data_IF_797292851177
#
_entry.id   IF_797292851177
#
_cell.length_a   1.000
_cell.length_b   1.000
_cell.length_c   1.000
_cell.angle_alpha   90.00
_cell.angle_beta   90.00
_cell.angle_gamma   90.00
#
_symmetry.space_group_name_H-M   'P 1'
#
loop_
_entity.id
_entity.type
_entity.pdbx_description
1 polymer ?
#
# COMPACT_ATOMS: atom_id res chain seq x y z
N UNK A 1 14.47 -32.61 6.35
CA UNK A 1 14.98 -32.88 4.86
C UNK A 1 14.04 -31.90 4.34
N UNK A 2 14.51 -30.46 4.44
CA UNK A 2 14.04 -29.73 3.96
C UNK A 2 14.46 -28.99 2.19
N UNK A 3 13.06 -29.30 1.29
CA UNK A 3 13.45 -29.31 -0.05
C UNK A 3 13.10 -27.18 -0.29
N UNK A 4 13.77 -26.45 -0.40
CA UNK A 4 13.49 -25.44 -0.83
C UNK A 4 13.90 -25.32 -2.15
N UNK A 5 12.60 -24.89 -3.13
CA UNK A 5 12.02 -24.92 -4.14
C UNK A 5 12.00 -23.54 -5.15
N UNK A 6 13.09 -22.94 -5.20
CA UNK A 6 13.39 -21.69 -5.67
C UNK A 6 12.78 -22.24 -7.12
N UNK A 7 11.98 -21.41 -7.52
CA UNK A 7 11.68 -22.09 -9.31
C UNK A 7 11.96 -20.14 -9.68
N UNK A 8 13.45 -19.78 -9.95
CA UNK A 8 13.16 -18.74 -11.38
C UNK A 8 12.47 -19.45 -12.41
N UNK A 9 11.70 -18.54 -12.54
CA UNK A 9 11.42 -19.03 -14.28
C UNK A 9 12.08 -17.89 -14.90
N UNK A 10 13.13 -17.99 -16.20
CA UNK A 10 13.48 -16.48 -16.84
C UNK A 10 13.43 -17.38 -18.17
N UNK A 11 12.71 -16.45 -18.88
CA UNK A 11 12.58 -16.62 -20.46
C UNK A 11 11.91 -17.48 -21.29
N UNK A 12 10.71 -16.61 -21.78
CA UNK A 12 10.23 -16.51 -23.17
C UNK A 12 10.75 -15.41 -23.89
N UNK A 13 11.68 -15.11 -24.91
CA UNK A 13 11.96 -15.09 -26.38
C UNK A 13 11.65 -13.43 -26.35
N UNK A 14 12.80 -12.93 -26.17
CA UNK A 14 13.06 -11.51 -27.13
C UNK A 14 13.01 -11.48 -28.52
N UNK A 15 12.07 -11.51 -29.20
CA UNK A 15 11.94 -11.25 -30.75
C UNK A 15 12.55 -9.32 -30.80
N UNK A 16 13.68 -8.56 -31.49
CA UNK A 16 13.79 -7.55 -31.45
C UNK A 16 12.89 -6.56 -32.00
N UNK A 17 12.48 -5.46 -31.52
CA UNK A 17 12.23 -4.08 -32.13
C UNK A 17 13.09 -2.93 -31.50
N UNK A 18 13.83 -1.90 -31.90
CA UNK A 18 14.89 -1.36 -31.42
C UNK A 18 14.11 0.02 -31.19
N UNK A 19 14.92 0.78 -29.95
CA UNK A 19 15.06 1.91 -29.20
C UNK A 19 14.19 3.05 -29.44
N UNK A 20 13.62 2.81 -28.10
CA UNK A 20 13.40 4.38 -27.66
C UNK A 20 13.89 3.84 -26.32
N UNK A 21 14.78 3.74 -25.36
CA UNK A 21 15.13 4.05 -24.11
C UNK A 21 15.33 5.61 -24.12
N UNK A 22 13.86 6.35 -23.70
CA UNK A 22 13.58 7.53 -22.75
C UNK A 22 13.43 6.72 -21.16
N UNK A 23 14.40 7.84 -20.61
CA UNK A 23 13.91 7.93 -18.42
C UNK A 23 14.56 6.68 -17.76
N UNK A 24 15.89 6.77 -17.87
CA UNK A 24 16.50 6.97 -16.70
C UNK A 24 15.92 6.76 -15.18
N UNK A 25 16.70 6.21 -14.34
CA UNK A 25 16.40 5.82 -13.22
C UNK A 25 16.45 4.22 -12.60
N UNK A 26 17.19 3.63 -12.75
CA UNK A 26 17.60 2.52 -11.72
C UNK A 26 18.34 3.14 -11.05
N UNK A 27 17.58 3.73 -9.94
CA UNK A 27 18.49 4.42 -8.33
C UNK A 27 17.39 4.63 -7.67
N UNK A 28 17.68 3.93 -6.35
CA UNK A 28 17.45 4.47 -5.09
C UNK A 28 16.14 4.92 -4.20
N UNK A 29 16.04 3.82 -2.79
CA UNK A 29 14.68 4.15 -2.00
C UNK A 29 13.57 4.36 -2.50
N UNK A 30 12.40 3.69 -2.43
CA UNK A 30 10.70 4.25 -2.51
C UNK A 30 10.29 5.27 -1.94
N UNK A 31 9.82 6.36 -2.59
CA UNK A 31 9.19 7.51 -1.83
C UNK A 31 7.98 7.65 -0.48
N UNK A 32 8.01 8.03 0.32
CA UNK A 32 7.25 7.50 1.38
C UNK A 32 5.88 7.42 0.52
N UNK A 33 5.35 8.36 -0.52
CA UNK A 33 3.84 7.82 -1.08
C UNK A 33 4.42 6.44 -1.95
N UNK A 34 4.84 5.86 -2.12
CA UNK A 34 4.89 4.64 -2.98
C UNK A 34 4.78 3.44 -1.87
N UNK A 35 5.63 3.69 -0.52
CA UNK A 35 5.72 3.34 0.62
C UNK A 35 4.19 3.19 1.20
N UNK A 36 3.35 4.47 0.94
CA UNK A 36 1.89 4.03 2.02
C UNK A 36 0.90 3.22 0.56
N UNK A 37 1.46 3.41 -0.66
CA UNK A 37 0.83 2.90 -1.39
C UNK A 37 0.65 1.23 -1.34
N UNK A 38 1.92 0.86 -1.48
CA UNK A 38 2.16 -0.60 -1.06
C UNK A 38 1.60 -0.96 -0.11
N UNK A 39 1.26 -0.44 1.20
CA UNK A 39 1.12 -0.54 2.28
C UNK A 39 -0.30 -0.58 2.34
N UNK A 40 -1.12 0.26 1.80
CA UNK A 40 -2.61 0.43 1.58
C UNK A 40 -3.12 -1.05 0.34
N UNK A 41 -2.49 -1.37 -0.26
CA UNK A 41 -2.63 -2.63 -1.28
C UNK A 41 -2.50 -3.94 -0.03
N UNK A 42 -1.31 -4.24 0.27
CA UNK A 42 -1.07 -5.03 1.69
C UNK A 42 -2.02 -5.26 2.28
N UNK A 43 -2.82 -4.52 2.56
CA UNK A 43 -3.82 -4.04 4.01
C UNK A 43 -5.11 -4.58 3.10
N UNK A 44 -5.81 -4.35 2.00
CA UNK A 44 -6.41 -4.46 1.24
C UNK A 44 -6.75 -6.36 0.50
N UNK A 45 -5.31 -6.17 -0.06
CA UNK A 45 -5.18 -7.76 -0.11
C UNK A 45 -5.63 -8.70 0.71
N UNK A 46 -5.02 -8.81 1.95
CA UNK A 46 -4.64 -9.38 3.32
C UNK A 46 -6.44 -9.34 3.73
N UNK A 47 -7.15 -8.12 4.12
CA UNK A 47 -8.87 -8.20 3.86
C UNK A 47 -9.50 -9.09 2.81
N UNK A 48 -9.28 -8.69 1.42
CA UNK A 48 -9.99 -9.18 0.39
C UNK A 48 -9.91 -10.86 0.84
N UNK A 49 -8.49 -11.20 1.24
CA UNK A 49 -8.11 -12.96 0.85
C UNK A 49 -9.02 -13.43 2.10
N UNK A 50 -9.51 -12.81 3.33
CA UNK A 50 -9.81 -13.31 4.87
C UNK A 50 -11.26 -13.20 4.75
N UNK A 51 -12.12 -11.91 4.01
CA UNK A 51 -13.33 -11.70 4.01
C UNK A 51 -14.13 -12.02 3.34
N UNK A 52 -13.44 -12.00 1.50
CA UNK A 52 -14.25 -12.42 0.58
C UNK A 52 -14.08 -13.67 -0.03
N UNK A 53 -12.62 -14.06 0.53
CA UNK A 53 -12.21 -15.63 0.12
C UNK A 53 -11.88 -15.30 -1.21
N UNK A 54 -11.36 -14.24 -1.44
CA UNK A 54 -10.70 -14.59 -3.17
C UNK A 54 -8.96 -14.71 -2.54
N UNK A 55 -9.01 -15.95 -4.20
CA UNK A 55 -6.97 -15.59 -4.09
C UNK A 55 -6.03 -14.79 -4.02
N UNK A 56 -5.90 -15.15 -5.65
CA UNK A 56 -4.91 -14.39 -6.20
C UNK A 56 -5.16 -13.06 -6.44
N UNK A 57 -6.20 -12.81 -6.82
CA UNK A 57 -6.83 -11.61 -7.37
C UNK A 57 -8.01 -10.69 -6.51
N UNK A 58 -7.32 -9.49 -6.43
CA UNK A 58 -8.57 -8.66 -5.25
C UNK A 58 -10.30 -8.84 -5.97
N UNK A 59 -10.96 -9.06 -5.19
CA UNK A 59 -12.36 -8.90 -5.95
C UNK A 59 -12.69 -7.35 -6.38
N UNK A 60 -13.51 -7.01 -7.25
CA UNK A 60 -13.76 -5.97 -7.69
C UNK A 60 -14.12 -4.67 -6.78
N UNK A 61 -14.77 -4.79 -5.72
CA UNK A 61 -14.82 -4.21 -4.97
C UNK A 61 -13.50 -3.81 -4.08
N UNK A 62 -12.69 -4.85 -3.71
CA UNK A 62 -11.12 -3.92 -3.38
C UNK A 62 -10.56 -3.52 -4.17
N UNK A 63 -10.72 -4.18 -5.40
CA UNK A 63 -10.00 -3.50 -6.64
C UNK A 63 -10.07 -1.79 -6.86
N UNK A 64 -11.40 -1.82 -7.37
CA UNK A 64 -11.98 -0.56 -7.09
C UNK A 64 -11.55 0.60 -5.72
N UNK A 65 -11.20 -0.15 -4.43
CA UNK A 65 -11.17 0.49 -3.23
C UNK A 65 -9.73 0.70 -3.37
N UNK A 66 -8.92 -0.17 -3.83
CA UNK A 66 -7.23 0.48 -4.26
C UNK A 66 -6.84 1.01 -5.31
N UNK A 67 -7.60 1.37 -6.49
CA UNK A 67 -7.69 2.25 -7.74
C UNK A 67 -7.96 3.55 -6.91
N UNK A 68 -9.28 3.75 -5.95
CA UNK A 68 -9.71 5.09 -5.91
C UNK A 68 -8.59 5.43 -4.68
N UNK A 69 -8.08 4.53 -3.63
CA UNK A 69 -7.26 4.92 -2.60
C UNK A 69 -5.66 5.49 -3.77
N UNK A 70 -4.94 4.34 -4.26
CA UNK A 70 -4.39 5.48 -5.14
C UNK A 70 -4.19 6.38 -5.79
N UNK A 71 -5.18 6.84 -6.33
CA UNK A 71 -5.49 8.06 -7.31
C UNK A 71 -5.67 9.12 -6.34
N UNK A 72 -5.76 9.00 -5.07
CA UNK A 72 -5.94 10.14 -4.15
C UNK A 72 -4.59 10.08 -3.37
N UNK A 73 -3.61 9.48 -3.46
CA UNK A 73 -2.03 9.38 -3.16
C UNK A 73 -1.62 10.04 -3.90
N UNK A 74 -1.84 9.59 -5.75
CA UNK A 74 -1.37 10.67 -7.10
C UNK A 74 -1.59 12.24 -6.55
N UNK A 75 -2.96 12.40 -6.61
CA UNK A 75 -3.04 13.78 -6.29
C UNK A 75 -3.52 14.77 -4.73
N UNK A 76 -2.25 13.92 -4.13
CA UNK A 76 -1.91 14.28 -2.40
C UNK A 76 -1.52 16.05 -2.82
N UNK A 77 -2.28 17.07 -1.90
CA UNK A 77 -2.28 18.25 -1.89
C UNK A 77 -0.79 18.57 -1.29
N UNK A 78 -0.52 17.36 -0.71
CA UNK A 78 0.62 17.56 0.25
C UNK A 78 2.20 16.74 -0.39
N UNK A 79 2.14 15.88 -0.99
CA UNK A 79 2.66 15.08 -1.41
C UNK A 79 3.58 14.29 -0.94
N UNK A 80 5.46 14.49 -0.62
CA UNK A 80 5.41 13.65 0.16
C UNK A 80 5.96 13.64 1.99
N UNK A 81 5.31 15.50 1.66
CA UNK A 81 5.53 15.74 3.34
C UNK A 81 3.63 15.23 3.98
N UNK A 82 2.76 14.76 3.42
CA UNK A 82 1.29 14.18 3.72
C UNK A 82 1.72 13.55 4.88
N UNK A 83 0.76 14.15 5.87
CA UNK A 83 0.50 13.40 7.63
C UNK A 83 -0.18 11.60 7.21
N UNK A 84 -0.66 11.01 8.31
CA UNK A 84 -1.03 9.93 8.14
C UNK A 84 -2.32 10.20 7.82
N UNK A 85 -3.10 9.03 7.24
CA UNK A 85 -5.01 9.17 6.84
C UNK A 85 -5.23 9.90 7.80
N UNK A 86 -5.17 8.71 8.90
CA UNK A 86 -6.12 9.04 9.86
C UNK A 86 -5.71 10.80 11.05
N UNK A 87 -4.59 11.22 10.61
CA UNK A 87 -4.09 12.39 11.01
C UNK A 87 -4.48 13.66 9.95
N UNK A 88 -4.59 13.49 8.66
CA UNK A 88 -4.72 14.55 7.71
C UNK A 88 -5.88 15.53 7.90
N UNK A 89 -5.56 16.63 7.97
CA UNK A 89 -6.72 18.12 8.23
C UNK A 89 -7.38 18.01 6.64
N UNK A 90 -7.38 17.10 5.64
CA UNK A 90 -8.41 17.09 4.72
C UNK A 90 -9.13 16.23 4.42
N UNK A 91 -10.10 16.28 4.52
CA UNK A 91 -11.47 15.50 4.30
C UNK A 91 -11.07 14.55 2.47
N UNK A 92 -10.31 14.17 2.02
CA UNK A 92 -9.72 13.88 0.42
C UNK A 92 -11.19 12.67 0.52
N UNK A 93 -11.32 11.73 1.41
CA UNK A 93 -11.92 10.69 0.58
C UNK A 93 -13.36 10.86 0.72
N UNK A 94 -14.62 10.32 -0.09
CA UNK A 94 -15.66 10.66 0.09
C UNK A 94 -16.25 9.56 1.21
N UNK A 95 -17.49 10.08 1.81
CA UNK A 95 -17.70 9.07 3.17
C UNK A 95 -17.75 8.12 2.83
N UNK A 96 -18.27 6.95 2.10
CA UNK A 96 -18.61 5.75 1.86
C UNK A 96 -17.28 4.79 1.80
N UNK A 97 -16.07 5.31 0.78
CA UNK A 97 -14.90 4.98 0.76
C UNK A 97 -14.04 5.16 1.82
N UNK A 98 -14.11 6.17 2.54
CA UNK A 98 -13.47 6.37 4.17
C UNK A 98 -13.86 5.36 4.59
N UNK A 99 -15.03 4.60 5.08
CA UNK A 99 -15.50 3.82 5.86
C UNK A 99 -14.76 2.35 5.64
N UNK A 100 -14.96 2.28 4.15
CA UNK A 100 -14.81 0.50 3.45
C UNK A 100 -13.15 0.54 3.78
N UNK A 101 -12.41 1.81 3.65
CA UNK A 101 -11.07 1.82 4.27
C UNK A 101 -10.58 1.84 5.17
N UNK A 102 -11.31 2.28 5.86
CA UNK A 102 -11.20 2.25 8.14
C UNK A 102 -11.63 0.58 8.28
N UNK A 103 -12.67 0.00 7.79
CA UNK A 103 -12.84 -1.72 8.18
C UNK A 103 -11.82 -2.61 7.30
N UNK A 104 -11.27 -1.84 6.46
CA UNK A 104 -9.66 -2.65 6.55
C UNK A 104 -8.23 -2.45 7.01
N UNK A 105 -8.96 -0.99 7.27
CA UNK A 105 -7.44 -0.42 8.46
C UNK A 105 -7.60 -1.47 9.82
N UNK A 106 -8.65 -1.54 10.40
CA UNK A 106 -8.87 -1.92 11.68
C UNK A 106 -8.72 -3.21 11.36
N UNK A 107 -8.94 -4.08 10.34
CA UNK A 107 -8.83 -5.39 10.59
C UNK A 107 -7.35 -5.70 9.82
N UNK A 108 -6.45 -5.18 9.00
CA UNK A 108 -5.30 -5.61 8.45
C UNK A 108 -4.26 -4.86 9.41
N UNK A 109 -4.16 -3.81 9.76
CA UNK A 109 -3.46 -3.15 11.38
C UNK A 109 -2.79 -3.64 11.55
N UNK A 110 -3.61 -4.47 12.79
CA UNK A 110 -3.15 -5.47 13.85
C UNK A 110 -2.09 -6.37 13.05
N UNK A 111 -3.09 -7.22 12.36
CA UNK A 111 -2.87 -8.53 11.72
C UNK A 111 -1.62 -8.42 10.86
N UNK A 112 -1.03 -7.14 10.64
CA UNK A 112 0.10 -7.24 9.78
C UNK A 112 1.45 -7.12 10.22
N UNK A 113 1.00 -7.27 11.28
CA UNK A 113 2.68 -7.88 12.39
C UNK A 113 3.36 -9.24 11.72
N UNK A 114 2.27 -9.99 11.57
CA UNK A 114 2.07 -11.51 11.49
C UNK A 114 2.84 -11.74 10.31
N UNK A 115 2.12 -11.06 9.22
CA UNK A 115 2.30 -11.24 7.75
C UNK A 115 3.94 -10.64 7.25
N UNK A 116 3.81 -9.37 7.52
CA UNK A 116 5.02 -8.71 7.22
C UNK A 116 5.16 -7.55 8.39
N UNK A 117 6.30 -7.96 9.38
CA UNK A 117 6.38 -7.59 10.91
C UNK A 117 7.25 -5.91 10.72
N UNK A 118 7.80 -6.05 9.80
CA UNK A 118 8.62 -5.04 9.46
C UNK A 118 7.87 -3.92 9.26
N UNK A 119 7.19 -3.80 7.83
CA UNK A 119 5.51 -3.38 7.79
C UNK A 119 4.62 -2.99 8.70
N UNK A 120 4.22 -3.97 9.59
CA UNK A 120 2.85 -3.83 10.49
C UNK A 120 3.59 -3.06 11.67
N UNK A 121 5.04 -3.27 12.06
CA UNK A 121 5.58 -2.49 13.40
C UNK A 121 5.52 -1.24 12.66
N UNK A 122 6.14 -0.76 11.07
CA UNK A 122 5.91 0.69 10.93
C UNK A 122 4.85 1.30 10.91
N UNK A 123 3.64 0.96 10.69
CA UNK A 123 2.61 1.01 10.20
C UNK A 123 1.86 1.73 11.86
N UNK A 124 1.89 0.45 12.55
CA UNK A 124 1.28 0.62 13.83
C UNK A 124 2.21 1.41 14.65
N UNK A 125 3.56 1.86 14.47
CA UNK A 125 4.12 3.02 15.61
C UNK A 125 3.54 4.73 14.36
N UNK A 126 3.39 4.59 13.24
CA UNK A 126 3.04 5.76 13.07
C UNK A 126 1.84 6.23 13.50
N UNK A 127 0.62 5.44 13.79
CA UNK A 127 -0.18 5.59 14.87
C UNK A 127 0.08 6.22 16.20
N UNK A 128 1.06 6.04 17.18
CA UNK A 128 1.29 6.18 18.04
C UNK A 128 1.92 7.61 18.48
N UNK A 129 2.68 7.74 17.59
CA UNK A 129 3.17 9.36 17.44
C UNK A 129 2.03 10.24 17.97
N UNK A 130 1.08 10.62 18.54
CA UNK A 130 0.03 11.75 18.99
C UNK A 130 1.48 12.87 18.78
N UNK A 131 0.73 14.18 18.40
CA UNK A 131 1.63 15.27 18.62
C UNK A 131 1.32 15.50 19.75
N UNK A 132 1.93 15.55 20.66
CA UNK A 132 2.15 16.62 21.48
C UNK A 132 1.99 18.01 21.40
N UNK A 133 1.11 18.67 21.32
CA UNK A 133 0.81 19.97 21.22
C UNK A 133 1.74 20.25 22.36
N UNK A 134 2.78 20.75 22.31
CA UNK A 134 3.39 21.42 23.29
C UNK A 134 3.75 22.75 23.09
N UNK A 135 2.47 24.18 22.87
CA UNK A 135 3.10 25.51 23.40
C UNK A 135 4.28 26.26 22.68
N UNK A 136 3.73 26.65 21.52
CA UNK A 136 3.71 28.10 21.38
C UNK A 136 3.07 28.83 20.20
#
# INVERSE_FOLDING_TARGET
MIKIKIFYYKNIIYISFPTILSDSTLSTSKSRLERENTTINTMIQMYCKKCHKANEILCQDCSDLFKYAEERLRNCRFGEEKPTCDACIVHCYKPDMREKIRTVMRYAGPRMIYTHPIMGFRHLLKKTKKKDNSDE
#
